data_IF_696029846545
#
_entry.id   IF_696029846545
#
_cell.length_a   1.000
_cell.length_b   1.000
_cell.length_c   1.000
_cell.angle_alpha   90.00
_cell.angle_beta   90.00
_cell.angle_gamma   90.00
#
_symmetry.space_group_name_H-M   'P 1'
#
loop_
_entity.id
_entity.type
_entity.pdbx_description
1 polymer ?
#
# COMPACT_ATOMS: atom_id res chain seq x y z
N UNK A 1 2.01 -59.02 9.69
CA UNK A 1 1.28 -58.72 8.25
C UNK A 1 -0.72 -58.85 8.22
N UNK A 2 0.04 -57.94 7.56
CA UNK A 2 -1.30 -57.33 6.80
C UNK A 2 -3.04 -57.82 7.17
N UNK A 3 -3.57 -56.74 7.17
CA UNK A 3 -5.17 -56.72 6.55
C UNK A 3 -6.22 -56.28 7.76
N UNK A 4 -6.43 -55.34 7.90
CA UNK A 4 -8.40 -55.07 7.93
C UNK A 4 -9.31 -55.08 6.89
N UNK A 5 -9.87 -55.01 6.76
CA UNK A 5 -11.28 -54.09 7.02
C UNK A 5 -12.97 -54.16 6.92
N UNK A 6 -13.15 -53.05 7.85
CA UNK A 6 -15.05 -52.78 7.29
C UNK A 6 -16.18 -53.88 8.36
N UNK A 7 -16.99 -53.21 8.86
CA UNK A 7 -17.67 -52.14 8.91
C UNK A 7 -18.76 -51.90 9.86
N UNK A 8 -19.24 -51.11 10.41
CA UNK A 8 -20.61 -50.30 10.87
C UNK A 8 -20.87 -50.73 12.49
N UNK A 9 -20.47 -49.32 12.66
CA UNK A 9 -21.73 -48.62 13.71
C UNK A 9 -21.87 -47.78 13.61
N UNK A 10 -23.41 -46.50 12.64
CA UNK A 10 -23.93 -45.30 13.07
C UNK A 10 -24.12 -44.67 14.42
N UNK A 11 -23.66 -43.06 14.19
CA UNK A 11 -24.69 -42.68 14.88
C UNK A 11 -24.67 -41.00 14.22
N UNK A 12 -26.45 -40.80 14.67
CA UNK A 12 -26.89 -39.79 14.29
C UNK A 12 -26.41 -38.49 14.02
N UNK A 13 -27.47 -37.23 13.49
CA UNK A 13 -26.72 -35.91 12.90
C UNK A 13 -26.29 -35.10 13.21
N UNK A 14 -25.85 -34.42 14.27
CA UNK A 14 -25.96 -33.27 15.01
C UNK A 14 -24.62 -32.96 15.08
N UNK A 15 -24.21 -32.02 13.89
CA UNK A 15 -22.99 -31.49 14.47
C UNK A 15 -22.63 -30.07 13.34
N UNK A 16 -23.66 -29.48 13.34
CA UNK A 16 -23.97 -27.93 12.30
C UNK A 16 -22.05 -27.42 12.35
N UNK A 17 -21.14 -27.52 12.03
CA UNK A 17 -19.99 -27.20 11.08
C UNK A 17 -20.66 -26.21 10.28
N UNK A 18 -20.69 -24.99 10.89
CA UNK A 18 -20.59 -24.14 9.61
C UNK A 18 -19.74 -24.14 8.78
N UNK A 19 -19.54 -23.74 7.54
CA UNK A 19 -18.75 -24.46 6.57
C UNK A 19 -17.85 -23.44 5.88
N UNK A 20 -16.87 -23.98 6.21
CA UNK A 20 -15.56 -22.83 5.64
C UNK A 20 -15.53 -23.01 3.97
N UNK A 21 -16.23 -22.57 3.69
CA UNK A 21 -16.36 -22.70 1.68
C UNK A 21 -17.49 -21.45 1.10
N UNK A 22 -17.24 -19.90 1.75
CA UNK A 22 -17.84 -19.45 0.67
C UNK A 22 -16.85 -17.88 0.60
N UNK A 23 -15.46 -17.85 0.55
CA UNK A 23 -14.74 -17.19 0.31
C UNK A 23 -13.99 -17.39 -0.81
N UNK A 24 -13.83 -18.36 -1.32
CA UNK A 24 -13.01 -18.65 -2.55
C UNK A 24 -14.07 -18.50 -4.10
N UNK A 25 -15.61 -18.17 -4.26
CA UNK A 25 -16.82 -18.19 -5.47
C UNK A 25 -16.21 -16.66 -5.70
N UNK A 26 -16.35 -15.78 -4.47
CA UNK A 26 -16.85 -14.13 -4.94
C UNK A 26 -15.88 -14.01 -5.59
N UNK A 27 -14.50 -14.11 -4.96
CA UNK A 27 -13.02 -13.47 -5.97
C UNK A 27 -12.81 -13.83 -7.51
N UNK A 28 -13.34 -14.93 -7.27
CA UNK A 28 -13.30 -15.66 -8.98
C UNK A 28 -14.70 -15.04 -9.86
N UNK A 29 -15.38 -15.17 -9.27
CA UNK A 29 -16.62 -14.04 -10.10
C UNK A 29 -16.62 -12.85 -10.28
N UNK A 30 -15.93 -12.11 -9.27
CA UNK A 30 -15.46 -10.53 -9.71
C UNK A 30 -14.67 -10.47 -10.65
N UNK A 31 -13.11 -11.20 -10.64
CA UNK A 31 -12.48 -10.80 -11.90
C UNK A 31 -12.91 -11.99 -13.02
N UNK A 32 -13.67 -12.67 -12.99
CA UNK A 32 -14.33 -12.63 -14.51
C UNK A 32 -15.65 -11.81 -14.90
N UNK A 33 -16.02 -10.59 -14.49
CA UNK A 33 -17.35 -9.74 -14.44
C UNK A 33 -16.30 -8.40 -14.48
N UNK A 34 -14.98 -8.45 -14.39
CA UNK A 34 -13.99 -6.95 -14.95
C UNK A 34 -14.19 -6.35 -16.23
N UNK A 35 -14.98 -6.91 -16.95
CA UNK A 35 -15.57 -6.74 -18.68
C UNK A 35 -15.91 -5.35 -18.73
N UNK A 36 -17.17 -5.02 -17.21
CA UNK A 36 -17.79 -3.81 -16.90
C UNK A 36 -17.43 -3.57 -15.87
N UNK A 37 -16.80 -2.82 -15.36
CA UNK A 37 -16.64 -2.50 -13.65
C UNK A 37 -18.05 -1.68 -13.24
N UNK A 38 -18.25 -0.54 -13.87
CA UNK A 38 -19.15 -0.23 -14.02
C UNK A 38 -21.11 -0.79 -13.26
N UNK A 39 -21.34 -1.88 -13.82
CA UNK A 39 -21.88 -2.55 -13.63
C UNK A 39 -21.64 -3.76 -12.12
N UNK A 40 -20.81 -3.28 -11.52
CA UNK A 40 -20.96 -3.93 -10.03
C UNK A 40 -21.38 -3.74 -9.15
N UNK A 41 -22.13 -4.14 -8.10
CA UNK A 41 -22.78 -3.47 -7.05
C UNK A 41 -21.77 -2.90 -6.03
N UNK A 42 -22.51 -2.34 -5.25
CA UNK A 42 -21.79 -1.59 -4.40
C UNK A 42 -21.13 -2.91 -3.51
N UNK A 43 -21.75 -3.63 -2.50
CA UNK A 43 -21.20 -4.43 -1.82
C UNK A 43 -20.30 -5.59 -2.87
N UNK A 44 -19.84 -5.38 -4.05
CA UNK A 44 -18.89 -6.63 -4.63
C UNK A 44 -17.95 -5.47 -5.47
N UNK A 45 -17.86 -3.88 -5.07
CA UNK A 45 -16.85 -3.44 -5.14
C UNK A 45 -16.25 -3.27 -3.92
N UNK A 46 -17.37 -3.70 -2.43
CA UNK A 46 -16.36 -3.28 -1.54
C UNK A 46 -15.45 -4.65 -1.03
N UNK A 47 -16.03 -5.94 -1.20
CA UNK A 47 -15.61 -6.98 -0.68
C UNK A 47 -14.02 -7.27 -1.93
N UNK A 48 -14.62 -6.90 -3.01
CA UNK A 48 -13.39 -6.67 -4.21
C UNK A 48 -12.15 -6.05 -3.54
N UNK A 49 -12.30 -4.77 -3.25
CA UNK A 49 -11.26 -4.00 -2.67
C UNK A 49 -10.17 -4.21 -1.71
N UNK A 50 -11.31 -4.60 -0.43
CA UNK A 50 -10.94 -5.50 0.91
C UNK A 50 -9.75 -6.73 0.62
N UNK A 51 -10.43 -7.34 -0.65
CA UNK A 51 -9.82 -8.67 -0.96
C UNK A 51 -8.55 -8.11 -1.65
N UNK A 52 -8.08 -7.24 -2.58
CA UNK A 52 -6.85 -6.84 -2.96
C UNK A 52 -6.13 -6.19 -2.00
N UNK A 53 -6.79 -5.05 -1.24
CA UNK A 53 -5.74 -4.74 -0.09
C UNK A 53 -4.99 -5.87 0.71
N UNK A 54 -6.00 -6.49 1.51
CA UNK A 54 -5.82 -7.33 1.86
C UNK A 54 -4.33 -8.91 1.51
N UNK A 55 -4.88 -9.05 0.01
CA UNK A 55 -3.55 -9.90 -0.22
C UNK A 55 -2.63 -8.62 -0.66
N UNK A 56 -2.23 -7.49 -1.22
CA UNK A 56 -1.59 -6.72 -1.20
C UNK A 56 -0.58 -6.51 -0.13
N UNK A 57 -1.08 -6.34 1.34
CA UNK A 57 -0.26 -6.00 2.62
C UNK A 57 0.44 -7.63 2.89
N UNK A 58 -0.50 -8.82 2.56
CA UNK A 58 -0.03 -10.07 3.53
C UNK A 58 1.03 -10.59 2.74
N UNK A 59 0.62 -10.86 1.67
CA UNK A 59 1.66 -11.63 0.39
C UNK A 59 2.84 -11.10 0.07
N UNK A 60 4.04 -11.36 -0.43
CA UNK A 60 5.20 -11.32 -0.07
C UNK A 60 5.23 -10.10 -1.67
N UNK A 61 5.04 -10.81 -2.71
CA UNK A 61 5.03 -10.53 -4.08
C UNK A 61 3.73 -9.76 -4.95
N UNK A 62 2.84 -9.91 -3.85
CA UNK A 62 1.23 -9.39 -4.78
C UNK A 62 0.98 -7.87 -4.71
N UNK A 63 1.62 -7.28 -3.79
CA UNK A 63 1.98 -5.49 -4.40
C UNK A 63 1.63 -4.86 -5.43
N UNK A 64 1.99 -5.47 -5.91
CA UNK A 64 2.84 -4.54 -7.28
C UNK A 64 1.61 -5.61 -8.21
N UNK A 65 0.92 -6.49 -8.68
CA UNK A 65 0.11 -7.08 -9.26
C UNK A 65 -1.48 -6.95 -8.67
N UNK A 66 -1.35 -6.40 -7.43
CA UNK A 66 -2.82 -5.68 -7.02
C UNK A 66 -2.74 -4.40 -7.46
N UNK A 67 -1.75 -3.70 -7.58
CA UNK A 67 -1.83 -2.12 -8.25
C UNK A 67 -1.76 -2.44 -9.41
N UNK A 68 -1.61 -2.36 -10.10
CA UNK A 68 -1.82 -3.19 -11.72
C UNK A 68 -3.23 -3.55 -11.90
N UNK A 69 -3.31 -4.34 -11.26
CA UNK A 69 -5.22 -4.94 -11.43
C UNK A 69 -5.96 -3.44 -10.92
N UNK A 70 -5.78 -2.89 -9.76
CA UNK A 70 -6.24 -1.45 -9.34
C UNK A 70 -6.65 -0.28 -10.44
N UNK A 71 -5.39 -0.34 -11.19
CA UNK A 71 -4.88 0.54 -12.10
C UNK A 71 -5.63 0.31 -13.20
N UNK A 72 -5.77 -0.85 -13.93
CA UNK A 72 -6.88 -1.25 -15.10
C UNK A 72 -8.08 -0.95 -14.54
N UNK A 73 -8.64 -1.77 -13.30
CA UNK A 73 -10.35 -1.27 -12.68
C UNK A 73 -10.39 0.33 -12.91
N UNK A 74 -9.56 1.30 -12.25
CA UNK A 74 -9.69 2.68 -12.14
C UNK A 74 -9.57 3.30 -13.85
N UNK A 75 -8.93 2.46 -14.75
CA UNK A 75 -8.60 3.01 -16.23
C UNK A 75 -10.02 2.57 -16.68
N UNK A 76 -10.67 1.68 -16.49
CA UNK A 76 -11.87 0.81 -17.07
C UNK A 76 -13.17 1.43 -16.61
N UNK A 77 -13.22 2.34 -15.24
CA UNK A 77 -13.98 2.87 -14.48
C UNK A 77 -14.63 4.25 -14.94
N UNK A 78 -15.92 4.58 -15.24
CA UNK A 78 -16.08 5.63 -15.53
C UNK A 78 -16.91 6.95 -14.34
N UNK A 79 -17.37 5.98 -13.60
CA UNK A 79 -17.73 6.38 -12.39
C UNK A 79 -16.94 6.99 -11.31
N UNK A 80 -15.55 6.95 -11.19
CA UNK A 80 -14.86 6.91 -9.90
C UNK A 80 -15.22 6.14 -8.50
N UNK A 81 -16.28 5.15 -8.31
CA UNK A 81 -16.91 4.42 -7.60
C UNK A 81 -15.70 3.65 -6.75
N UNK A 82 -15.29 2.66 -7.88
CA UNK A 82 -13.53 2.02 -7.05
C UNK A 82 -12.85 2.72 -6.71
N UNK A 83 -12.18 3.80 -6.93
CA UNK A 83 -11.34 4.27 -6.74
C UNK A 83 -11.95 4.91 -5.03
N UNK A 84 -13.02 5.71 -5.38
CA UNK A 84 -13.39 6.33 -3.94
C UNK A 84 -13.82 5.27 -2.81
N UNK A 85 -13.70 4.02 -3.29
CA UNK A 85 -13.85 2.91 -2.01
C UNK A 85 -12.84 2.54 -1.73
N UNK A 86 -11.48 1.79 -2.77
CA UNK A 86 -10.16 2.33 -2.56
C UNK A 86 -10.16 2.92 -1.80
N UNK A 87 -9.34 4.21 -2.23
CA UNK A 87 -9.51 5.04 -1.05
C UNK A 87 -9.86 5.16 0.34
N UNK A 88 -11.37 5.27 0.72
CA UNK A 88 -11.67 4.90 1.38
C UNK A 88 -11.13 3.65 2.58
N UNK A 89 -11.00 2.34 1.67
CA UNK A 89 -10.54 1.61 2.33
C UNK A 89 -9.13 1.61 3.08
N UNK A 90 -8.28 2.05 1.76
CA UNK A 90 -6.84 2.16 2.29
C UNK A 90 -6.39 3.34 3.22
N UNK A 91 -7.73 4.57 3.56
CA UNK A 91 -7.49 5.34 4.81
C UNK A 91 -8.23 4.78 5.99
N UNK A 92 -9.23 3.94 6.00
CA UNK A 92 -9.54 3.14 7.24
C UNK A 92 -8.25 1.80 7.86
N UNK A 93 -7.59 1.22 6.76
CA UNK A 93 -6.48 0.40 7.06
C UNK A 93 -5.32 1.51 7.75
N UNK A 94 -5.14 2.44 7.02
CA UNK A 94 -4.32 3.42 7.76
C UNK A 94 -4.36 3.75 9.16
N UNK A 95 -5.09 4.41 9.18
CA UNK A 95 -6.51 5.02 10.91
C UNK A 95 -5.88 3.68 11.40
N UNK A 96 -5.93 2.73 11.35
CA UNK A 96 -5.79 1.70 12.21
C UNK A 96 -4.46 1.10 12.52
N UNK A 97 -3.37 1.19 11.96
CA UNK A 97 -1.93 1.10 11.87
C UNK A 97 -1.34 2.70 12.79
N UNK A 98 -1.69 3.33 12.55
CA UNK A 98 -1.56 4.98 13.51
C UNK A 98 -2.01 5.00 14.74
N UNK A 99 -3.17 4.48 14.84
CA UNK A 99 -3.77 4.02 16.37
C UNK A 99 -2.89 3.46 17.39
N UNK A 100 -2.44 3.86 18.72
CA UNK A 100 -1.22 2.64 19.17
C UNK A 100 -2.62 1.95 20.28
N UNK A 101 -4.00 1.83 19.90
CA UNK A 101 -4.61 1.21 20.78
C UNK A 101 -5.17 -0.12 20.40
N UNK A 102 -5.79 -1.16 21.64
CA UNK A 102 -5.70 -2.51 21.58
C UNK A 102 -6.47 -2.80 20.55
N UNK A 103 -6.27 -3.54 19.41
CA UNK A 103 -6.73 -4.70 18.48
C UNK A 103 -8.41 -4.22 18.24
N UNK A 104 -9.20 -3.63 18.36
CA UNK A 104 -10.48 -3.41 18.11
C UNK A 104 -10.95 -4.00 16.67
N UNK A 105 -11.64 -5.39 17.03
CA UNK A 105 -12.70 -5.82 16.45
C UNK A 105 -13.34 -5.56 14.85
N UNK A 106 -12.63 -4.38 14.13
CA UNK A 106 -13.38 -4.31 12.73
C UNK A 106 -12.85 -4.97 11.58
N UNK A 107 -11.67 -5.47 11.90
CA UNK A 107 -10.66 -6.21 11.31
C UNK A 107 -10.67 -8.13 11.71
N UNK A 108 -11.83 -8.56 11.55
CA UNK A 108 -11.87 -9.90 11.53
C UNK A 108 -10.80 -10.55 11.27
N UNK A 109 -9.62 -11.25 11.68
CA UNK A 109 -8.44 -11.71 11.14
C UNK A 109 -9.22 -13.35 10.33
N UNK A 110 -8.77 -13.01 8.78
CA UNK A 110 -8.93 -14.23 7.72
C UNK A 110 -8.09 -14.86 8.52
N UNK A 111 -8.04 -16.01 9.24
CA UNK A 111 -6.93 -16.70 10.16
C UNK A 111 -6.22 -17.43 8.83
N UNK A 112 -5.05 -17.72 9.32
CA UNK A 112 -3.91 -17.71 10.69
C UNK A 112 -2.27 -17.25 10.56
N UNK A 113 -1.49 -16.99 11.09
CA UNK A 113 -0.10 -16.83 11.76
C UNK A 113 0.07 -16.04 9.75
N UNK A 114 0.07 -14.82 9.81
CA UNK A 114 0.79 -13.50 9.19
C UNK A 114 2.11 -13.75 9.58
N UNK A 115 3.30 -14.09 9.03
CA UNK A 115 4.85 -13.48 9.88
C UNK A 115 4.81 -12.12 9.52
N UNK A 116 4.47 -11.32 9.18
CA UNK A 116 4.94 -9.92 9.11
C UNK A 116 4.25 -9.52 10.22
N UNK A 117 5.44 -8.72 10.65
CA UNK A 117 5.11 -7.87 11.87
C UNK A 117 4.78 -6.23 11.16
N UNK A 118 4.29 -5.41 11.68
CA UNK A 118 3.32 -4.37 11.77
C UNK A 118 4.48 -3.39 10.55
N UNK A 119 5.82 -3.26 11.04
CA UNK A 119 6.20 -2.92 10.13
C UNK A 119 6.44 -3.24 8.71
N UNK A 120 6.48 -4.17 8.45
CA UNK A 120 6.41 -5.11 6.95
C UNK A 120 5.04 -4.91 6.38
N UNK A 121 4.17 -5.35 6.99
CA UNK A 121 2.50 -4.33 6.52
C UNK A 121 2.17 -3.16 6.41
N UNK A 122 3.41 -2.31 6.74
CA UNK A 122 2.99 -0.45 6.24
C UNK A 122 4.43 -0.77 5.29
N UNK A 123 5.43 -1.39 5.22
CA UNK A 123 6.35 -1.62 4.25
C UNK A 123 5.69 -2.02 2.83
N UNK A 124 4.88 -3.11 3.09
CA UNK A 124 3.58 -3.62 1.60
C UNK A 124 2.85 -2.62 1.14
N UNK A 125 2.49 -2.60 2.28
CA UNK A 125 1.13 -1.13 2.00
C UNK A 125 1.75 0.21 1.17
N UNK A 126 2.79 0.74 1.82
CA UNK A 126 3.74 2.24 0.75
C UNK A 126 4.31 1.05 -0.04
N UNK A 127 4.93 0.26 -0.46
CA UNK A 127 4.86 -0.38 -1.65
C UNK A 127 3.62 -0.80 -2.86
N UNK A 128 2.28 -0.84 -2.45
CA UNK A 128 1.57 -1.44 -3.07
C UNK A 128 0.66 0.38 -3.50
N UNK A 129 0.56 1.51 -2.54
CA UNK A 129 0.02 2.71 -3.15
C UNK A 129 1.12 3.61 -3.67
N UNK A 130 2.49 3.34 -3.77
CA UNK A 130 3.56 3.65 -4.66
C UNK A 130 3.04 2.77 -6.00
N UNK A 131 3.28 2.08 -6.33
CA UNK A 131 2.86 1.16 -7.71
C UNK A 131 1.48 1.78 -8.15
N UNK A 132 0.58 1.87 -7.29
CA UNK A 132 -0.65 2.66 -7.59
C UNK A 132 -0.44 3.73 -8.40
N UNK A 133 0.13 4.80 -6.94
CA UNK A 133 0.31 6.26 -7.94
C UNK A 133 1.28 6.31 -8.88
N UNK A 134 2.14 5.15 -8.87
CA UNK A 134 3.19 5.53 -10.87
C UNK A 134 2.25 4.78 -11.74
N UNK A 135 1.30 4.04 -12.23
CA UNK A 135 0.35 3.23 -12.90
C UNK A 135 -0.61 4.47 -13.58
N UNK A 136 -1.18 4.99 -12.40
CA UNK A 136 -2.20 5.50 -13.00
C UNK A 136 -1.90 6.64 -13.49
N UNK A 137 -2.72 6.85 -14.80
CA UNK A 137 -2.10 7.75 -15.82
C UNK A 137 -2.59 8.52 -15.84
N UNK A 138 -1.22 10.29 -15.36
CA UNK A 138 -1.27 11.21 -15.46
C UNK A 138 -1.74 12.47 -16.86
N UNK A 139 -2.27 11.31 -17.80
CA UNK A 139 -2.92 12.19 -19.20
C UNK A 139 -4.41 11.85 -18.95
N UNK A 140 -4.94 13.00 -19.24
CA UNK A 140 -6.73 12.76 -19.05
C UNK A 140 -6.91 12.55 -20.82
N UNK A 141 -7.32 11.25 -21.20
CA UNK A 141 -8.21 11.05 -22.84
C UNK A 141 -9.53 11.44 -22.66
N UNK A 142 -9.80 11.51 -21.52
CA UNK A 142 -11.34 12.03 -21.31
C UNK A 142 -11.96 13.40 -20.67
N UNK A 143 -11.75 14.43 -21.64
CA UNK A 143 -12.14 16.09 -20.98
C UNK A 143 -13.43 16.04 -20.09
N UNK A 144 -13.48 15.20 -19.46
CA UNK A 144 -14.63 15.50 -18.26
C UNK A 144 -14.45 15.12 -17.08
N UNK A 145 -13.37 14.03 -16.49
CA UNK A 145 -12.94 13.59 -15.69
C UNK A 145 -11.97 13.95 -15.02
N UNK A 146 -11.05 15.04 -14.84
CA UNK A 146 -9.84 15.64 -14.75
C UNK A 146 -9.69 16.09 -13.82
N UNK A 147 -10.61 16.51 -12.95
CA UNK A 147 -10.87 17.38 -11.87
C UNK A 147 -10.89 16.26 -10.89
N UNK A 148 -11.78 15.77 -10.47
CA UNK A 148 -12.22 14.12 -9.80
C UNK A 148 -10.69 13.14 -9.37
N UNK A 149 -10.36 13.12 -10.81
CA UNK A 149 -8.72 11.75 -10.67
C UNK A 149 -7.88 12.55 -10.02
N UNK A 150 -7.89 14.08 -10.36
CA UNK A 150 -6.73 15.10 -9.87
C UNK A 150 -6.89 15.34 -8.04
N UNK A 151 -7.89 15.16 -8.15
CA UNK A 151 -8.59 15.17 -6.59
C UNK A 151 -8.29 13.83 -5.76
N UNK A 152 -8.32 12.77 -6.33
CA UNK A 152 -7.94 11.53 -6.24
C UNK A 152 -6.81 10.88 -5.83
N UNK A 153 -5.66 11.51 -6.88
CA UNK A 153 -4.26 11.23 -7.05
C UNK A 153 -3.50 11.91 -5.98
N UNK A 154 -3.63 13.48 -5.83
CA UNK A 154 -3.67 14.35 -4.57
C UNK A 154 -4.17 13.31 -3.29
N UNK A 155 -4.76 12.72 -3.06
CA UNK A 155 -5.55 12.41 -1.79
C UNK A 155 -4.51 11.10 -1.64
N UNK A 156 -4.31 9.97 -2.76
CA UNK A 156 -3.52 8.95 -2.42
C UNK A 156 -1.74 9.06 -2.12
N UNK A 157 -1.30 10.36 -2.88
CA UNK A 157 -0.37 11.02 -2.61
C UNK A 157 -0.18 11.85 -1.33
N UNK A 158 -1.28 11.95 -0.59
CA UNK A 158 -1.14 13.08 0.52
C UNK A 158 -1.11 11.21 1.70
N UNK A 159 -1.89 10.65 1.61
CA UNK A 159 -2.24 9.41 2.27
C UNK A 159 -0.94 8.71 2.32
N UNK A 160 0.18 8.44 1.09
CA UNK A 160 1.21 8.06 1.08
C UNK A 160 1.83 8.44 1.54
N UNK A 161 2.17 9.79 1.46
CA UNK A 161 3.00 10.66 2.56
C UNK A 161 3.02 10.79 4.22
N UNK A 162 1.73 10.51 4.47
CA UNK A 162 1.88 9.95 5.88
C UNK A 162 2.03 8.77 6.37
N UNK A 163 1.83 7.98 5.57
CA UNK A 163 2.42 6.55 5.21
C UNK A 163 3.91 6.71 5.37
N UNK A 164 4.38 7.29 4.60
CA UNK A 164 5.86 7.32 5.14
C UNK A 164 6.27 8.37 6.47
N UNK A 165 5.64 8.82 6.83
CA UNK A 165 5.55 9.33 8.15
C UNK A 165 6.02 8.42 9.34
N UNK A 166 4.99 7.52 9.08
CA UNK A 166 4.94 6.71 9.76
C UNK A 166 6.04 5.39 10.00
N UNK A 167 6.36 4.67 8.45
CA UNK A 167 8.01 4.39 8.60
C UNK A 167 9.05 5.25 8.98
N UNK A 168 9.25 6.40 8.96
CA UNK A 168 9.99 7.36 9.93
C UNK A 168 10.29 6.94 11.58
N UNK A 169 9.18 7.60 11.49
CA UNK A 169 8.96 7.56 13.44
C UNK A 169 9.20 6.23 14.16
N UNK A 170 8.72 5.08 13.36
CA UNK A 170 9.15 3.60 13.56
C UNK A 170 10.72 3.96 14.38
N UNK A 171 10.96 3.08 15.79
CA UNK A 171 12.14 3.09 16.12
C UNK A 171 13.09 2.32 15.74
N UNK A 172 13.19 1.68 14.35
CA UNK A 172 13.96 0.86 13.73
C UNK A 172 13.98 1.18 12.14
N UNK A 173 14.67 2.52 12.08
CA UNK A 173 14.49 3.05 10.66
C UNK A 173 16.21 2.10 10.36
N UNK A 174 16.98 1.48 11.12
CA UNK A 174 18.16 0.17 10.53
C UNK A 174 17.71 -0.73 9.81
N UNK A 175 16.33 -1.09 9.50
CA UNK A 175 15.80 -1.76 8.28
C UNK A 175 15.87 -1.04 6.89
N UNK A 176 16.95 -1.65 5.55
CA UNK A 176 16.84 -1.02 4.56
C UNK A 176 15.69 -1.51 3.99
N UNK A 177 15.47 -2.09 3.81
CA UNK A 177 13.30 -2.11 3.59
C UNK A 177 13.10 -0.84 3.44
N UNK A 178 12.89 -0.11 4.73
CA UNK A 178 12.20 1.27 5.28
C UNK A 178 12.93 2.14 4.18
N UNK A 179 14.25 2.41 4.30
CA UNK A 179 15.00 3.24 3.54
C UNK A 179 14.67 3.56 2.18
N UNK A 180 14.48 2.07 1.24
CA UNK A 180 14.27 1.83 0.24
C UNK A 180 12.74 1.98 -0.27
N UNK A 181 11.80 2.04 0.55
CA UNK A 181 10.52 2.24 0.77
C UNK A 181 10.07 3.53 0.44
N UNK A 182 10.93 4.29 1.37
CA UNK A 182 11.16 5.89 1.29
C UNK A 182 11.38 6.77 -0.14
N UNK A 183 12.51 6.07 -0.50
CA UNK A 183 13.85 6.22 -1.43
C UNK A 183 12.75 6.00 -2.75
N UNK A 184 11.48 5.41 -3.22
CA UNK A 184 10.54 5.25 -4.08
C UNK A 184 9.39 5.74 -3.92
N UNK A 185 8.85 6.26 -2.53
CA UNK A 185 7.55 6.24 -2.40
C UNK A 185 7.80 7.96 -2.45
N UNK A 186 8.64 8.79 -2.00
CA UNK A 186 8.48 10.46 -2.09
C UNK A 186 8.81 10.92 -3.32
N UNK A 187 9.50 10.26 -4.49
CA UNK A 187 9.97 11.24 -5.79
C UNK A 187 8.40 11.01 -6.14
N UNK A 188 7.52 9.71 -6.17
CA UNK A 188 6.36 9.82 -6.84
C UNK A 188 5.39 10.31 -6.43
N UNK A 189 5.33 10.24 -5.46
CA UNK A 189 3.52 11.45 -4.29
C UNK A 189 3.95 12.83 -4.08
N UNK A 190 5.77 12.99 -3.62
CA UNK A 190 5.63 14.47 -2.75
C UNK A 190 5.53 15.49 -3.90
N UNK A 191 5.36 15.60 -5.20
CA UNK A 191 4.83 17.22 -5.68
C UNK A 191 3.78 16.87 -5.76
N UNK A 192 2.90 15.82 -5.47
CA UNK A 192 1.12 16.04 -5.68
C UNK A 192 1.01 16.19 -4.15
N UNK A 193 1.22 15.68 -3.51
CA UNK A 193 1.31 15.78 -1.86
C UNK A 193 1.53 17.51 -1.54
N UNK A 194 2.62 17.90 -1.91
CA UNK A 194 2.96 19.12 -1.34
C UNK A 194 1.90 20.06 -1.90
N UNK A 195 1.57 20.23 -3.53
CA UNK A 195 -0.07 20.68 -3.73
C UNK A 195 -0.77 20.79 -2.75
N UNK A 196 -1.45 19.26 -2.57
CA UNK A 196 -2.24 19.19 -2.21
C UNK A 196 -2.39 19.60 -0.13
N UNK A 197 -1.27 19.68 0.15
CA UNK A 197 -1.14 19.44 1.70
C UNK A 197 0.24 19.93 1.92
N UNK A 198 0.35 21.33 1.82
CA UNK A 198 2.04 21.95 1.97
C UNK A 198 2.60 21.71 3.84
N UNK A 199 1.69 21.72 4.71
CA UNK A 199 1.83 21.50 5.73
C UNK A 199 1.97 20.30 6.45
N UNK A 200 1.56 19.41 5.68
CA UNK A 200 2.07 17.96 6.08
C UNK A 200 3.25 17.38 5.59
N UNK A 201 3.66 18.13 4.12
CA UNK A 201 4.63 17.90 3.61
C UNK A 201 5.56 18.33 4.39
N UNK A 202 5.81 19.93 4.92
CA UNK A 202 6.52 20.45 5.99
C UNK A 202 6.84 19.62 7.15
N UNK A 203 5.67 18.79 7.83
CA UNK A 203 5.44 17.95 9.17
C UNK A 203 6.65 16.84 8.78
N UNK A 204 6.52 16.20 7.61
CA UNK A 204 7.50 14.81 7.49
C UNK A 204 8.63 15.52 7.00
N UNK A 205 9.48 16.93 6.34
CA UNK A 205 10.71 16.93 6.62
C UNK A 205 11.14 16.90 7.69
N UNK A 206 10.08 17.77 8.51
CA UNK A 206 10.52 18.43 9.96
C UNK A 206 11.44 16.42 10.66
N UNK A 207 10.63 15.47 10.67
CA UNK A 207 10.39 14.39 10.92
C UNK A 207 12.07 13.77 10.15
N UNK A 208 11.54 13.98 8.83
CA UNK A 208 12.97 14.06 8.25
C UNK A 208 14.56 13.96 8.64
N UNK A 209 14.55 15.29 8.67
CA UNK A 209 15.33 16.13 9.48
C UNK A 209 15.92 15.80 11.28
N UNK A 210 14.58 15.29 12.06
CA UNK A 210 15.43 14.87 13.23
C UNK A 210 15.87 13.40 13.28
N UNK A 211 15.25 12.99 12.18
CA UNK A 211 15.99 11.22 12.00
C UNK A 211 17.54 11.26 11.51
N UNK A 212 17.48 12.37 10.39
CA UNK A 212 18.93 12.36 9.79
C UNK A 212 19.93 13.28 10.94
N UNK A 213 19.54 13.89 11.97
CA UNK A 213 20.31 14.73 12.83
C UNK A 213 20.42 13.01 13.83
N UNK A 214 20.14 12.03 14.16
CA UNK A 214 19.64 11.20 15.01
C UNK A 214 21.12 10.09 15.30
N UNK A 215 21.90 10.27 15.71
CA UNK A 215 23.24 9.01 16.04
C UNK A 215 23.39 7.91 15.49
N UNK A 216 22.03 7.50 15.89
CA UNK A 216 21.45 5.70 15.75
C UNK A 216 21.03 5.35 14.30
N UNK A 217 20.97 6.61 13.23
CA UNK A 217 21.07 6.24 11.80
C UNK A 217 21.89 5.75 11.11
N UNK A 218 21.91 4.76 10.53
CA UNK A 218 22.94 3.98 9.65
C UNK A 218 23.61 4.98 8.57
N UNK A 219 24.72 5.16 8.06
CA UNK A 219 25.63 5.89 7.06
C UNK A 219 24.40 5.91 5.70
N UNK A 220 24.24 4.66 5.24
CA UNK A 220 23.50 4.38 4.11
C UNK A 220 21.95 5.06 4.23
N UNK A 221 21.12 4.90 5.57
CA UNK A 221 20.20 5.35 5.44
C UNK A 221 20.68 6.83 5.92
N UNK A 222 20.95 7.60 6.36
CA UNK A 222 21.50 9.22 6.10
C UNK A 222 21.81 9.42 5.06
N UNK A 223 22.28 9.08 3.56
CA UNK A 223 22.67 8.96 2.38
C UNK A 223 21.27 9.63 1.98
N UNK A 224 20.36 8.44 2.02
CA UNK A 224 19.05 8.70 1.50
C UNK A 224 18.00 9.29 2.05
N UNK A 225 18.15 9.88 3.55
CA UNK A 225 17.28 11.18 3.73
C UNK A 225 18.00 11.78 3.27
N UNK A 226 19.36 12.34 3.27
CA UNK A 226 20.18 13.40 2.43
C UNK A 226 19.70 13.83 1.16
N UNK A 227 19.65 12.37 0.08
CA UNK A 227 19.06 12.50 -0.97
C UNK A 227 17.49 13.02 -1.54
N UNK A 228 16.47 12.74 -0.31
CA UNK A 228 15.03 12.85 -0.21
C UNK A 228 14.69 14.06 0.62
N UNK A 229 15.99 15.10 1.13
CA UNK A 229 15.98 16.60 1.43
C UNK A 229 16.53 17.69 0.09
N UNK A 230 17.24 16.94 -0.47
CA UNK A 230 17.45 17.93 -1.89
C UNK A 230 16.79 17.89 -2.94
N UNK A 231 15.94 15.95 -2.99
CA UNK A 231 14.92 16.04 -3.91
C UNK A 231 13.45 17.12 -3.63
N UNK A 232 13.09 17.42 -2.31
CA UNK A 232 12.41 18.39 -2.19
C UNK A 232 12.96 19.71 -2.71
N UNK A 233 13.85 19.94 -1.83
CA UNK A 233 14.41 21.53 -2.13
C UNK A 233 14.83 21.82 -3.82
N UNK A 234 14.87 20.80 -4.33
CA UNK A 234 14.91 21.27 -5.90
C UNK A 234 13.31 21.40 -6.39
N UNK A 235 12.40 21.06 -5.48
CA UNK A 235 11.30 20.74 -6.41
C UNK A 235 10.87 19.67 -7.09
N UNK A 236 10.90 18.49 -6.20
CA UNK A 236 10.69 17.12 -6.78
C UNK A 236 11.33 16.74 -7.64
N UNK A 237 12.83 17.40 -8.40
CA UNK A 237 13.38 17.23 -9.44
C UNK A 237 14.76 17.01 -8.99
N UNK A 238 15.40 16.09 -9.21
CA UNK A 238 17.07 16.41 -9.05
C UNK A 238 17.82 16.46 -10.43
N UNK A 239 19.11 17.23 -10.48
CA UNK A 239 19.38 17.20 -11.70
C UNK A 239 20.45 16.45 -11.69
N UNK A 240 20.70 16.24 -13.13
CA UNK A 240 21.90 14.76 -13.77
C UNK A 240 23.03 14.47 -12.79
N UNK A 241 23.28 15.87 -12.48
CA UNK A 241 24.81 15.94 -11.74
C UNK A 241 24.52 15.11 -10.29
N UNK A 242 23.50 15.94 -9.74
CA UNK A 242 22.88 15.32 -8.15
C UNK A 242 22.81 13.45 -8.01
N UNK A 243 21.74 13.27 -9.65
CA UNK A 243 21.36 12.13 -9.61
C UNK A 243 22.50 11.30 -10.05
N UNK A 244 24.05 11.28 -10.94
CA UNK A 244 25.04 10.61 -10.50
C UNK A 244 25.75 10.51 -9.43
N UNK A 245 25.86 11.96 -8.14
CA UNK A 245 26.48 11.86 -6.99
C UNK A 245 25.65 10.97 -6.30
N UNK A 246 24.17 10.64 -5.99
CA UNK A 246 23.85 9.75 -5.26
C UNK A 246 23.73 8.19 -5.66
N UNK A 247 23.95 7.81 -7.54
CA UNK A 247 23.93 7.03 -7.72
C UNK A 247 25.50 6.28 -7.34
N UNK A 248 26.84 6.95 -7.61
CA UNK A 248 28.33 6.77 -7.00
C UNK A 248 28.24 6.11 -5.60
N UNK A 249 27.81 6.94 -4.81
CA UNK A 249 27.74 6.95 -3.44
C UNK A 249 26.86 5.68 -2.96
N UNK A 250 25.78 5.16 -3.82
CA UNK A 250 24.96 4.25 -2.94
C UNK A 250 25.75 2.62 -3.45
N UNK A 251 26.43 2.91 -4.89
CA UNK A 251 27.97 1.53 -5.29
C UNK A 251 28.92 1.76 -4.07
N UNK A 252 28.97 2.86 -3.85
CA UNK A 252 30.13 2.97 -3.08
C UNK A 252 30.12 2.46 -1.48
N UNK A 253 28.67 2.41 -0.91
CA UNK A 253 28.38 1.91 0.40
C UNK A 253 28.50 0.58 0.29
N UNK A 254 27.92 -0.11 -0.73
CA UNK A 254 27.35 -1.35 -1.36
C UNK A 254 28.85 -2.52 -0.95
N UNK A 255 29.94 -1.93 -1.06
CA UNK A 255 31.08 -2.97 -0.98
C UNK A 255 31.67 -2.71 0.43
#
# INVERSE_FOLDING_TARGET
MNRSPASSRQRSPDDQRINPVEVTPVHQRASRRLREPDLLASEEVDVLVRVVLWKAIHDDDSAEPAAIFCTHVITAEFNGRFVDRLLWTCRNWFKQVDIPLPRSTFWVPLEPKTRKNAGQKLIAFVKFMTVLLSDVPRNPGAASMGSLHSGHIVSMAVLLCDSCRLVMISPQLDCEAKVECLRTALPTAGEAAERGAPARMAALMACLRDAFLSPDVPEKARLTLLELAELRASGWKLSLEQQLYYTRLNDAAAD
#
